data_IF_500889050124
#
_entry.id   IF_500889050124
#
_cell.length_a   1.000
_cell.length_b   1.000
_cell.length_c   1.000
_cell.angle_alpha   90.00
_cell.angle_beta   90.00
_cell.angle_gamma   90.00
#
_symmetry.space_group_name_H-M   'P 1'
#
loop_
_entity.id
_entity.type
_entity.pdbx_description
1 polymer ?
#
# COMPACT_ATOMS: atom_id res chain seq x y z
N UNK A 1 -12.12 1.48 9.43
CA UNK A 1 -11.27 2.54 8.76
C UNK A 1 -10.53 2.09 7.63
N UNK A 2 -10.00 2.60 6.65
CA UNK A 2 -8.69 2.61 5.88
C UNK A 2 -7.74 2.91 6.24
N UNK A 3 -6.69 1.85 6.07
CA UNK A 3 -5.37 2.57 6.72
C UNK A 3 -4.71 3.24 5.88
N UNK A 4 -4.94 3.02 4.57
CA UNK A 4 -4.06 3.83 3.32
C UNK A 4 -4.78 5.33 3.53
N UNK A 5 -6.08 5.23 3.66
CA UNK A 5 -7.03 6.63 3.34
C UNK A 5 -6.51 7.60 4.77
N UNK A 6 -6.64 6.78 5.92
CA UNK A 6 -5.83 8.34 6.79
C UNK A 6 -4.85 8.31 7.03
N UNK A 7 -3.94 7.48 6.93
CA UNK A 7 -2.34 8.01 6.40
C UNK A 7 -1.99 8.92 5.36
N UNK A 8 -2.88 8.98 4.56
CA UNK A 8 -2.39 10.05 3.07
C UNK A 8 -3.40 11.12 3.83
N UNK A 9 -4.98 11.23 4.67
CA UNK A 9 -5.46 12.72 4.90
C UNK A 9 -4.44 12.92 5.78
N UNK A 10 -4.08 12.56 6.76
CA UNK A 10 -3.01 13.23 7.95
C UNK A 10 -2.14 13.61 7.59
N UNK A 11 -1.34 13.00 6.25
CA UNK A 11 0.07 13.50 6.03
C UNK A 11 -0.34 15.10 4.99
N UNK A 12 -1.56 14.89 4.17
CA UNK A 12 -1.72 16.11 3.83
C UNK A 12 -2.35 17.27 4.52
N UNK A 13 -3.47 16.61 5.60
CA UNK A 13 -3.61 17.78 6.50
C UNK A 13 -2.59 18.48 7.45
N UNK A 14 -1.73 17.46 7.93
CA UNK A 14 -0.57 18.15 8.59
C UNK A 14 0.48 18.67 8.00
N UNK A 15 0.60 18.88 6.40
CA UNK A 15 1.47 19.35 5.26
C UNK A 15 0.71 20.77 4.80
N UNK A 16 -0.59 21.12 5.49
CA UNK A 16 -1.34 22.18 5.07
C UNK A 16 -2.27 22.15 3.65
N UNK A 17 -2.02 21.11 2.95
CA UNK A 17 -2.12 20.34 0.97
C UNK A 17 -3.79 20.09 1.52
N UNK A 18 -4.40 21.25 0.59
CA UNK A 18 -5.99 21.13 0.60
C UNK A 18 -5.88 19.81 -0.54
N UNK A 19 -7.14 19.44 -0.16
CA UNK A 19 -7.19 18.02 -0.50
C UNK A 19 -9.23 17.80 -0.30
N UNK A 20 -9.99 16.83 -1.29
CA UNK A 20 -10.98 16.12 -1.24
C UNK A 20 -11.15 15.29 -1.71
N UNK A 21 -12.03 14.55 -1.27
CA UNK A 21 -12.27 12.94 -1.93
C UNK A 21 -13.53 13.73 -3.17
N UNK A 22 -12.39 12.60 -4.32
CA UNK A 22 -12.96 12.86 -5.35
C UNK A 22 -13.40 11.85 -6.16
N UNK A 23 -13.31 10.56 -5.52
CA UNK A 23 -13.53 9.04 -5.65
C UNK A 23 -13.70 8.21 -4.66
N UNK A 24 -15.14 7.48 -3.85
CA UNK A 24 -15.15 5.99 -2.77
C UNK A 24 -15.17 4.50 -3.64
N UNK A 25 -15.02 3.87 -3.32
CA UNK A 25 -15.10 2.15 -3.48
C UNK A 25 -14.36 1.28 -2.49
N UNK A 26 -14.90 0.44 -2.59
CA UNK A 26 -14.83 -0.68 -1.50
C UNK A 26 -13.40 -1.34 -2.28
N UNK A 27 -13.63 -1.58 -3.89
CA UNK A 27 -12.63 -2.36 -4.55
C UNK A 27 -11.55 -2.01 -4.87
N UNK A 28 -10.19 -2.53 -4.84
CA UNK A 28 -9.00 -2.09 -5.25
C UNK A 28 -8.62 -1.93 -6.77
N UNK A 29 -9.72 -2.89 -7.67
CA UNK A 29 -9.38 -2.57 -8.84
C UNK A 29 -10.14 -1.39 -9.42
N UNK A 30 -11.50 -1.27 -8.95
CA UNK A 30 -12.25 0.42 -8.73
C UNK A 30 -11.39 1.38 -8.46
N UNK A 31 -10.72 1.21 -7.67
CA UNK A 31 -9.47 2.45 -7.13
C UNK A 31 -8.27 2.85 -8.65
N UNK A 32 -7.82 1.46 -9.13
CA UNK A 32 -6.90 1.38 -10.08
C UNK A 32 -7.70 2.08 -10.82
N UNK A 33 -8.97 1.46 -11.35
CA UNK A 33 -9.55 2.30 -12.23
C UNK A 33 -10.15 3.60 -12.40
N UNK A 34 -10.47 4.36 -11.31
CA UNK A 34 -10.33 5.65 -11.10
C UNK A 34 -9.82 6.84 -11.23
N UNK A 35 -8.16 5.63 -11.00
CA UNK A 35 -6.65 6.70 -11.05
C UNK A 35 -6.65 6.63 -12.59
N UNK A 36 -6.34 5.38 -13.09
CA UNK A 36 -6.51 5.20 -14.64
C UNK A 36 -7.16 6.27 -15.38
N UNK A 37 -8.60 6.88 -14.65
CA UNK A 37 -9.33 7.61 -16.17
C UNK A 37 -9.29 8.85 -15.10
N UNK A 38 -8.21 9.03 -14.18
CA UNK A 38 -7.76 10.52 -14.22
C UNK A 38 -8.39 11.28 -13.49
N UNK A 39 -9.49 10.91 -12.31
CA UNK A 39 -10.68 10.85 -11.51
C UNK A 39 -9.70 11.53 -10.35
N UNK A 40 -8.08 11.16 -10.28
CA UNK A 40 -7.71 12.08 -8.63
C UNK A 40 -6.41 10.78 -8.72
N UNK A 41 -5.68 10.93 -7.14
CA UNK A 41 -4.93 9.98 -6.77
C UNK A 41 -4.75 9.38 -6.06
N UNK A 42 -4.56 7.98 -5.82
CA UNK A 42 -4.86 7.41 -4.43
C UNK A 42 -3.55 6.52 -3.80
N UNK A 43 -3.36 6.75 -2.62
CA UNK A 43 -2.38 6.00 -1.89
C UNK A 43 -2.32 4.28 -1.87
N UNK A 44 -1.23 4.01 -2.37
CA UNK A 44 -1.02 2.61 -2.00
C UNK A 44 0.34 1.65 -1.89
N UNK A 45 0.45 0.66 -1.51
CA UNK A 45 1.84 -0.32 -2.00
C UNK A 45 1.91 -0.17 -3.28
N UNK A 46 2.84 0.01 -3.48
CA UNK A 46 3.77 -0.42 -5.02
C UNK A 46 3.41 -1.90 -5.00
N UNK A 47 3.15 -3.01 -4.13
CA UNK A 47 2.36 -4.07 -4.54
C UNK A 47 1.50 -4.21 -5.49
N UNK A 48 1.40 -4.90 -6.52
CA UNK A 48 0.26 -4.76 -7.70
C UNK A 48 0.15 -3.89 -8.36
N UNK A 49 1.02 -2.62 -8.78
CA UNK A 49 0.58 -1.93 -9.37
C UNK A 49 0.51 -2.16 -11.20
N UNK A 50 -0.59 -1.61 -11.03
CA UNK A 50 -0.73 -1.86 -12.72
C UNK A 50 -0.51 -1.03 -13.86
N UNK A 51 -0.25 -1.38 -14.95
CA UNK A 51 0.51 -0.76 -16.15
C UNK A 51 -0.35 0.57 -16.62
N UNK A 52 -1.39 0.41 -16.10
CA UNK A 52 -2.89 1.38 -16.64
C UNK A 52 -2.59 2.72 -15.55
N UNK A 53 -1.37 2.45 -14.62
CA UNK A 53 -1.34 3.57 -13.54
C UNK A 53 0.45 3.71 -13.23
N UNK A 54 0.52 5.07 -13.15
CA UNK A 54 2.17 5.15 -12.56
C UNK A 54 2.42 5.78 -11.52
N UNK A 55 3.60 5.44 -10.94
CA UNK A 55 3.84 6.20 -9.38
C UNK A 55 3.87 7.38 -9.41
N UNK A 56 3.91 8.50 -8.74
CA UNK A 56 4.32 9.56 -8.88
C UNK A 56 5.36 10.10 -7.77
N UNK A 57 6.32 10.68 -8.66
CA UNK A 57 7.61 11.20 -7.29
C UNK A 57 6.81 12.48 -6.22
N UNK A 58 6.87 11.98 -5.33
CA UNK A 58 5.96 12.97 -4.41
C UNK A 58 6.46 14.59 -4.14
N UNK A 59 7.78 14.29 -3.93
CA UNK A 59 8.58 15.78 -3.76
C UNK A 59 8.71 16.57 -4.70
N UNK A 60 8.95 15.98 -6.31
CA UNK A 60 8.49 16.92 -7.42
C UNK A 60 7.17 17.32 -7.86
N UNK A 61 5.62 16.78 -6.70
CA UNK A 61 4.29 16.87 -6.94
C UNK A 61 4.14 17.54 -5.48
N UNK A 62 4.91 18.20 -4.81
CA UNK A 62 4.30 18.85 -3.66
C UNK A 62 3.75 18.17 -2.79
N UNK A 63 3.67 16.67 -2.81
CA UNK A 63 3.31 15.46 -1.95
C UNK A 63 4.02 15.41 -0.51
N UNK A 64 3.49 15.56 0.64
CA UNK A 64 4.31 14.69 1.36
C UNK A 64 4.83 13.56 2.13
N UNK A 65 5.41 13.27 2.32
CA UNK A 65 6.06 11.94 2.64
C UNK A 65 5.09 11.25 3.89
N UNK A 66 4.80 9.79 3.23
CA UNK A 66 3.68 8.59 4.06
C UNK A 66 4.60 7.68 4.70
N UNK A 67 4.10 7.33 5.53
CA UNK A 67 4.56 6.51 6.29
C UNK A 67 4.49 5.01 5.86
N UNK A 68 5.21 4.08 6.38
CA UNK A 68 5.71 2.41 6.02
C UNK A 68 4.32 1.97 6.59
N UNK A 69 3.97 1.11 5.68
CA UNK A 69 2.81 0.08 6.48
C UNK A 69 3.01 -0.93 6.82
N UNK A 70 3.02 -1.91 7.95
CA UNK A 70 3.63 -2.70 8.09
C UNK A 70 2.95 -4.18 7.39
N UNK A 71 3.38 -4.86 6.91
CA UNK A 71 3.10 -6.34 6.65
C UNK A 71 3.22 -7.05 7.77
N UNK A 72 1.98 -7.96 8.19
CA UNK A 72 1.60 -8.89 9.19
C UNK A 72 1.16 -10.06 8.57
N UNK A 73 1.78 -11.21 9.55
CA UNK A 73 1.05 -12.24 9.14
C UNK A 73 0.38 -12.74 10.33
N UNK A 74 -1.07 -12.91 10.56
CA UNK A 74 -1.82 -13.11 11.51
C UNK A 74 -2.08 -14.57 11.51
N UNK A 75 -1.85 -15.06 12.86
CA UNK A 75 -2.00 -16.27 13.27
C UNK A 75 -2.56 -16.53 14.70
N UNK A 76 -3.81 -17.68 14.95
CA UNK A 76 -4.46 -17.89 16.27
C UNK A 76 -3.42 -18.63 17.17
N UNK A 77 -3.24 -17.53 18.13
CA UNK A 77 -2.12 -18.54 19.34
C UNK A 77 -2.79 -20.09 19.58
N UNK A 78 -4.00 -19.95 19.76
CA UNK A 78 -4.49 -21.51 19.89
C UNK A 78 -4.02 -22.71 18.54
N UNK A 79 -3.80 -22.51 17.88
CA UNK A 79 -3.94 -23.48 16.61
C UNK A 79 -2.48 -23.46 16.48
N UNK A 80 -1.57 -23.03 17.34
CA UNK A 80 0.18 -23.35 17.13
C UNK A 80 0.56 -24.50 16.97
N UNK A 81 0.35 -25.82 15.79
CA UNK A 81 0.51 -26.90 15.53
C UNK A 81 1.98 -27.01 14.32
N UNK A 82 2.89 -27.81 14.51
CA UNK A 82 3.82 -27.65 13.62
C UNK A 82 3.81 -27.69 12.22
N UNK A 83 2.14 -28.12 11.85
CA UNK A 83 1.96 -27.67 10.87
C UNK A 83 1.84 -26.30 10.18
N UNK A 84 1.01 -25.55 11.22
CA UNK A 84 0.96 -24.09 11.15
C UNK A 84 2.50 -23.66 10.95
N UNK A 85 3.07 -23.86 11.77
CA UNK A 85 4.27 -23.15 12.41
C UNK A 85 5.32 -22.77 10.76
N UNK A 86 5.16 -24.57 10.11
CA UNK A 86 5.91 -25.14 8.77
C UNK A 86 5.34 -24.32 7.37
N UNK A 87 3.98 -24.08 7.59
CA UNK A 87 2.91 -22.93 6.63
C UNK A 87 3.15 -21.45 7.23
N UNK A 88 3.25 -20.67 8.24
CA UNK A 88 4.00 -19.45 8.32
C UNK A 88 5.15 -19.50 7.89
N UNK A 89 6.53 -20.43 8.48
CA UNK A 89 7.59 -19.83 7.46
C UNK A 89 7.62 -19.96 6.48
N UNK A 90 6.86 -21.19 5.41
CA UNK A 90 6.71 -20.68 4.18
C UNK A 90 6.40 -19.01 3.47
N UNK A 91 5.33 -19.71 3.89
CA UNK A 91 4.89 -17.84 3.56
C UNK A 91 5.39 -16.58 3.80
N UNK A 92 6.63 -16.57 4.96
CA UNK A 92 6.98 -15.37 5.44
C UNK A 92 8.06 -15.61 4.85
N UNK A 93 8.75 -16.59 3.88
CA UNK A 93 9.96 -16.66 3.60
C UNK A 93 9.73 -15.94 2.04
N UNK A 94 8.48 -16.77 1.02
CA UNK A 94 8.25 -16.57 -0.13
C UNK A 94 7.89 -14.63 -0.15
N UNK A 95 7.16 -14.15 0.64
CA UNK A 95 6.71 -12.58 1.19
C UNK A 95 8.12 -11.72 1.23
N UNK A 96 9.45 -12.25 2.27
CA UNK A 96 10.36 -12.02 2.27
C UNK A 96 11.41 -11.44 0.60
N UNK A 97 11.35 -13.13 -0.32
CA UNK A 97 11.52 -12.96 -1.24
C UNK A 97 10.67 -12.20 -2.32
N UNK A 98 9.43 -12.07 -2.58
CA UNK A 98 8.87 -11.49 -3.18
C UNK A 98 8.84 -9.80 -2.90
N UNK A 99 9.03 -9.42 -1.80
CA UNK A 99 9.52 -7.82 -1.60
C UNK A 99 10.98 -7.62 -1.44
N UNK A 100 12.00 -8.30 -1.52
CA UNK A 100 13.15 -8.12 -1.36
C UNK A 100 13.86 -7.50 -2.80
N UNK A 101 13.11 -7.82 -4.24
CA UNK A 101 13.09 -7.58 -5.43
C UNK A 101 12.52 -6.14 -6.08
N UNK A 102 11.51 -5.27 -4.81
CA UNK A 102 11.26 -4.14 -4.87
C UNK A 102 11.62 -3.39 -4.23
N UNK A 103 12.13 -3.88 -3.36
CA UNK A 103 13.37 -2.38 -2.30
C UNK A 103 14.16 -2.36 -2.75
N UNK A 104 14.79 -2.52 -3.43
CA UNK A 104 16.06 -2.67 -4.45
C UNK A 104 15.38 -1.58 -5.73
N UNK A 105 14.28 -1.55 -6.06
CA UNK A 105 13.76 -0.50 -7.13
C UNK A 105 13.36 0.80 -6.42
N UNK A 106 12.93 0.95 -5.36
CA UNK A 106 12.63 1.95 -4.59
C UNK A 106 13.59 2.68 -3.86
N UNK A 107 15.16 1.48 -3.68
CA UNK A 107 15.85 2.57 -3.22
C UNK A 107 16.92 3.30 -3.85
N UNK A 108 16.87 2.88 -5.27
CA UNK A 108 17.53 3.52 -6.75
C UNK A 108 16.64 4.73 -7.34
#
# INVERSE_FOLDING_TARGET
PCRFFGAATDALDRAGVPWRVAFTTPSLAGLWAAAAAGLGLTVRSHYGLPASVRVLDAPSSGLPALPSLPLMLLRRTSSATPTVERLARIVTQAVREATAGERAVLAA
#
